data_IF_074419760380
#
_entry.id   IF_074419760380
#
_cell.length_a   1.000
_cell.length_b   1.000
_cell.length_c   1.000
_cell.angle_alpha   90.00
_cell.angle_beta   90.00
_cell.angle_gamma   90.00
#
_symmetry.space_group_name_H-M   'P 1'
#
loop_
_entity.id
_entity.type
_entity.pdbx_description
1 polymer ?
#
# COMPACT_ATOMS: atom_id res chain seq x y z
N UNK A 1 14.75 -15.02 20.36
CA UNK A 1 13.27 -14.49 19.68
C UNK A 1 13.99 -13.40 19.00
N UNK A 2 13.00 -12.89 17.55
CA UNK A 2 13.94 -11.86 16.73
C UNK A 2 12.51 -10.35 17.49
N UNK A 3 12.99 -9.49 17.90
CA UNK A 3 12.61 -8.82 17.97
C UNK A 3 12.07 -8.11 17.33
N UNK A 4 11.04 -8.02 16.62
CA UNK A 4 10.48 -7.77 15.33
C UNK A 4 10.21 -5.84 15.51
N UNK A 5 10.27 -5.59 14.86
CA UNK A 5 10.12 -3.97 14.54
C UNK A 5 8.86 -3.21 14.48
N UNK A 6 8.37 -4.48 14.29
CA UNK A 6 6.57 -4.30 13.57
C UNK A 6 5.67 -4.85 14.81
N UNK A 7 4.84 -3.62 15.27
CA UNK A 7 3.76 -3.62 15.92
C UNK A 7 2.58 -3.86 15.54
N UNK A 8 1.86 -3.82 14.63
CA UNK A 8 0.59 -4.66 13.39
C UNK A 8 1.01 -4.20 11.68
N UNK A 9 0.27 -4.79 11.56
CA UNK A 9 0.44 -5.02 9.88
C UNK A 9 -1.73 -4.82 9.52
N UNK A 10 -1.59 -3.90 8.87
CA UNK A 10 -3.16 -4.04 8.44
C UNK A 10 -3.50 -3.93 6.63
N UNK A 11 -4.02 -4.64 6.27
CA UNK A 11 -4.49 -4.91 4.47
C UNK A 11 -5.61 -4.49 4.28
N UNK A 12 -5.72 -3.72 3.28
CA UNK A 12 -6.83 -2.95 2.23
C UNK A 12 -6.51 -3.66 1.26
N UNK A 13 -7.00 -4.94 0.55
CA UNK A 13 -7.11 -5.24 0.01
C UNK A 13 -8.03 -4.69 -1.49
N UNK A 14 -8.68 -3.81 -0.92
CA UNK A 14 -9.47 -2.97 -2.16
C UNK A 14 -9.04 -1.62 -2.64
N UNK A 15 -7.93 -1.32 -1.90
CA UNK A 15 -6.71 0.10 -1.96
C UNK A 15 -5.72 -0.43 -2.43
N UNK A 16 -5.49 -1.86 -2.02
CA UNK A 16 -4.13 -2.47 -2.21
C UNK A 16 -2.91 -1.98 -1.48
N UNK A 17 -3.28 -1.69 -0.57
CA UNK A 17 -2.71 -0.55 0.74
C UNK A 17 -2.52 -1.50 2.05
N UNK A 18 -0.59 -1.66 1.52
CA UNK A 18 -0.03 -2.60 2.99
C UNK A 18 0.27 -1.29 4.24
N UNK A 19 -0.52 -1.33 5.18
CA UNK A 19 -0.45 -0.51 6.45
C UNK A 19 0.48 -0.51 7.86
N UNK A 20 1.99 -0.20 7.89
CA UNK A 20 2.48 -1.43 8.88
C UNK A 20 3.06 -0.21 9.90
N UNK A 21 2.34 -0.53 11.24
CA UNK A 21 2.79 -0.03 12.62
C UNK A 21 4.48 -0.69 12.87
N UNK A 22 5.06 0.47 13.19
CA UNK A 22 6.52 0.04 13.70
C UNK A 22 7.03 0.48 14.91
N UNK A 23 8.09 0.17 15.80
CA UNK A 23 8.97 1.07 16.84
C UNK A 23 9.54 2.12 16.28
N UNK A 24 10.00 2.41 14.73
CA UNK A 24 10.67 3.27 14.42
C UNK A 24 12.25 2.40 13.66
N UNK A 25 12.43 1.08 14.07
CA UNK A 25 13.23 0.27 14.02
C UNK A 25 13.39 -0.46 12.41
N UNK A 26 12.12 -0.30 11.86
CA UNK A 26 11.84 -1.42 10.33
C UNK A 26 12.66 -0.96 9.60
N UNK A 27 13.33 -1.88 9.26
CA UNK A 27 14.25 -2.05 8.10
C UNK A 27 13.67 -2.52 6.94
N UNK A 28 14.09 -2.13 5.84
CA UNK A 28 13.80 -2.52 4.09
C UNK A 28 13.63 -3.72 4.05
N UNK A 29 14.65 -4.62 4.31
CA UNK A 29 14.38 -5.65 3.67
C UNK A 29 12.72 -6.71 5.23
N UNK A 30 12.82 -6.02 5.77
CA UNK A 30 11.53 -6.32 6.54
C UNK A 30 10.29 -5.91 5.94
N UNK A 31 10.74 -4.72 5.42
CA UNK A 31 9.08 -4.20 4.29
C UNK A 31 8.70 -4.77 2.89
N UNK A 32 10.61 -5.65 2.56
CA UNK A 32 10.15 -6.37 1.18
C UNK A 32 9.58 -7.54 1.76
N UNK A 33 10.27 -8.38 2.59
CA UNK A 33 9.34 -9.57 3.27
C UNK A 33 7.95 -9.51 3.41
N UNK A 34 7.07 -8.31 4.24
CA UNK A 34 6.44 -8.06 4.38
C UNK A 34 5.20 -8.41 2.75
N UNK A 35 5.90 -7.09 1.78
CA UNK A 35 5.58 -6.72 0.99
C UNK A 35 5.21 -8.25 -0.23
N UNK A 36 6.53 -9.27 0.14
CA UNK A 36 6.35 -10.28 -0.55
C UNK A 36 5.43 -11.00 -0.08
N UNK A 37 4.74 -10.99 1.13
CA UNK A 37 4.11 -12.08 1.77
C UNK A 37 2.43 -11.31 1.26
N UNK A 38 2.10 -10.19 1.25
CA UNK A 38 1.09 -9.81 0.60
C UNK A 38 0.95 -9.61 -0.53
N UNK A 39 1.73 -9.25 -1.18
CA UNK A 39 1.47 -8.95 -2.80
C UNK A 39 1.80 -10.08 -3.68
N UNK A 40 2.99 -10.62 -2.77
CA UNK A 40 3.65 -11.64 -4.33
C UNK A 40 5.40 -10.61 -4.39
N UNK A 41 6.30 -11.84 -4.22
CA UNK A 41 7.59 -11.31 -5.04
C UNK A 41 7.71 -10.39 -5.99
N UNK A 42 7.07 -10.88 -6.98
CA UNK A 42 7.18 -10.17 -8.21
C UNK A 42 6.32 -8.63 -8.33
N UNK A 43 4.92 -9.16 -7.19
CA UNK A 43 4.86 -7.56 -7.13
C UNK A 43 5.26 -6.27 -6.66
N UNK A 44 5.18 -5.54 -7.36
CA UNK A 44 5.84 -3.80 -6.98
C UNK A 44 5.16 -2.80 -5.84
N UNK A 45 5.99 -2.14 -5.08
CA UNK A 45 4.72 -1.22 -4.53
C UNK A 45 5.27 -0.28 -4.07
N UNK A 46 5.04 1.00 -3.86
CA UNK A 46 5.49 2.29 -3.95
C UNK A 46 5.19 3.12 -2.29
N UNK A 47 6.02 3.38 -1.54
CA UNK A 47 5.88 4.52 -0.38
C UNK A 47 5.63 5.78 -1.01
N UNK A 48 4.53 6.68 -0.61
CA UNK A 48 3.90 8.15 -1.14
C UNK A 48 4.67 8.86 0.04
N UNK A 49 5.18 10.15 -0.03
CA UNK A 49 5.14 10.85 0.93
C UNK A 49 4.62 11.95 0.62
N UNK A 50 3.51 12.28 1.34
CA UNK A 50 2.26 13.92 0.88
C UNK A 50 3.66 14.84 1.14
N UNK A 51 2.49 15.97 0.66
CA UNK A 51 3.04 17.35 0.95
C UNK A 51 2.95 17.39 2.63
N UNK A 52 4.23 18.25 2.82
CA UNK A 52 4.60 18.18 4.39
C UNK A 52 3.65 18.66 5.01
N UNK A 53 2.45 20.37 4.99
CA UNK A 53 1.31 20.36 5.31
C UNK A 53 0.26 19.39 5.23
N UNK A 54 0.22 18.01 4.78
CA UNK A 54 -0.49 17.71 4.98
C UNK A 54 -0.01 15.97 6.11
N UNK A 55 1.24 16.25 6.22
CA UNK A 55 1.68 15.34 6.90
C UNK A 55 0.98 15.10 8.64
N UNK A 56 0.55 14.10 9.00
CA UNK A 56 0.11 13.29 10.21
C UNK A 56 0.78 12.47 10.85
N UNK A 57 1.89 12.76 11.66
CA UNK A 57 2.98 11.88 12.34
C UNK A 57 2.79 11.58 13.77
N UNK A 58 1.75 11.06 13.43
CA UNK A 58 0.94 10.54 15.21
C UNK A 58 1.28 8.96 15.39
N UNK A 59 1.94 8.52 14.65
CA UNK A 59 2.62 7.30 14.88
C UNK A 59 4.23 6.89 13.70
N UNK A 60 4.68 6.04 14.15
CA UNK A 60 5.84 5.45 13.40
C UNK A 60 4.77 4.86 12.34
N UNK A 61 4.52 5.66 11.13
CA UNK A 61 3.65 4.22 10.34
C UNK A 61 4.66 4.02 8.54
N UNK A 62 4.68 3.09 7.94
CA UNK A 62 5.23 2.29 6.61
C UNK A 62 3.71 2.07 5.68
N UNK A 63 3.12 2.54 4.93
CA UNK A 63 2.08 2.57 3.50
C UNK A 63 2.50 2.03 2.47
N UNK A 64 2.47 0.94 1.99
CA UNK A 64 3.13 0.62 0.50
C UNK A 64 1.77 -0.12 0.36
N UNK A 65 1.13 0.95 -1.12
CA UNK A 65 0.73 0.74 -2.59
C UNK A 65 1.03 -0.26 -3.47
N UNK A 66 0.58 -1.20 -3.43
CA UNK A 66 0.88 -2.25 -4.41
C UNK A 66 0.50 -1.48 -5.73
N UNK A 67 1.83 -1.13 -6.92
CA UNK A 67 1.25 -0.89 -8.48
C UNK A 67 0.61 -2.29 -9.05
N UNK A 68 -1.05 -1.52 -10.04
CA UNK A 68 -0.90 -2.32 -10.63
C UNK A 68 -0.57 -2.07 -12.70
N UNK A 69 -1.55 -2.60 -13.55
CA UNK A 69 -1.13 -2.32 -14.65
C UNK A 69 -1.26 -1.55 -14.99
N UNK A 70 -0.14 -0.36 -15.84
CA UNK A 70 -0.11 0.84 -16.40
C UNK A 70 -0.23 1.64 -15.45
N UNK A 71 0.09 1.32 -13.49
CA UNK A 71 0.96 2.44 -12.89
C UNK A 71 2.43 2.64 -13.24
N UNK A 72 2.58 3.98 -13.57
CA UNK A 72 4.46 4.56 -14.12
C UNK A 72 5.29 4.19 -12.12
N UNK A 73 5.98 4.35 -12.49
CA UNK A 73 7.19 3.95 -11.61
C UNK A 73 8.90 4.17 -12.39
N UNK A 74 9.77 4.66 -12.31
CA UNK A 74 10.65 4.59 -12.80
C UNK A 74 10.93 2.84 -12.53
N UNK A 75 11.14 2.59 -14.06
CA UNK A 75 11.46 1.14 -14.29
C UNK A 75 12.87 0.60 -13.78
N UNK A 76 12.78 0.09 -12.79
CA UNK A 76 14.42 -0.38 -12.26
C UNK A 76 14.59 -1.93 -13.05
N UNK A 77 13.80 -2.60 -13.42
CA UNK A 77 13.31 -3.90 -13.91
C UNK A 77 12.87 -4.38 -15.20
N UNK A 78 12.62 -3.26 -16.03
CA UNK A 78 12.40 -3.31 -17.59
C UNK A 78 10.65 -3.80 -17.96
N UNK A 79 10.02 -4.55 -16.40
CA UNK A 79 8.54 -5.19 -16.76
C UNK A 79 8.10 -4.32 -15.91
N UNK A 80 6.65 -4.14 -16.74
CA UNK A 80 5.60 -3.79 -16.19
C UNK A 80 4.72 -4.58 -15.33
N UNK A 81 3.64 -4.15 -14.37
CA UNK A 81 2.81 -5.43 -14.06
C UNK A 81 1.70 -5.44 -15.24
N UNK A 82 0.99 -6.37 -15.37
CA UNK A 82 -0.21 -6.48 -16.18
C UNK A 82 -1.49 -7.41 -15.11
N UNK A 83 -2.42 -6.89 -15.90
CA UNK A 83 -3.59 -7.82 -15.59
C UNK A 83 -4.48 -7.19 -14.05
N UNK A 84 -3.36 -6.46 -13.43
CA UNK A 84 -3.73 -5.80 -11.92
C UNK A 84 -4.66 -4.89 -12.39
N UNK A 85 -5.65 -4.38 -11.26
CA UNK A 85 -5.98 -2.77 -11.23
C UNK A 85 -4.94 -1.75 -10.75
N UNK A 86 -4.82 -0.61 -11.81
CA UNK A 86 -3.65 0.45 -11.36
C UNK A 86 -4.41 0.79 -10.25
N UNK A 87 -3.28 2.08 -9.72
CA UNK A 87 -4.27 2.70 -8.50
C UNK A 87 -5.32 3.39 -8.17
N UNK A 88 -4.97 4.04 -9.74
CA UNK A 88 -6.38 4.59 -9.92
C UNK A 88 -7.49 4.47 -10.56
N UNK A 89 -7.76 3.31 -11.03
CA UNK A 89 -9.37 2.24 -10.91
C UNK A 89 -9.53 1.62 -9.78
N UNK A 90 -8.31 1.23 -8.37
CA UNK A 90 -8.68 0.97 -7.15
C UNK A 90 -9.33 1.83 -6.27
N UNK A 91 -9.24 3.52 -6.66
CA UNK A 91 -9.50 4.26 -5.65
C UNK A 91 -10.47 4.64 -6.65
N UNK A 92 -11.16 4.54 -8.00
CA UNK A 92 -12.47 4.89 -8.18
C UNK A 92 -13.78 4.30 -8.21
N UNK A 93 -12.98 2.47 -7.87
CA UNK A 93 -13.97 1.45 -7.38
C UNK A 93 -14.41 1.51 -6.29
N UNK A 94 -13.58 2.10 -4.95
CA UNK A 94 -13.62 1.62 -3.50
C UNK A 94 -14.71 3.03 -3.31
N UNK A 95 -14.51 4.30 -4.14
CA UNK A 95 -15.05 5.80 -3.65
C UNK A 95 -16.46 5.17 -4.38
N UNK A 96 -16.83 4.19 -5.83
CA UNK A 96 -18.35 4.07 -5.99
C UNK A 96 -18.93 3.01 -5.04
N UNK A 97 -17.98 2.34 -4.51
CA UNK A 97 -18.47 1.64 -3.72
C UNK A 97 -19.42 2.28 -2.18
N UNK A 98 -18.60 3.21 -1.71
CA UNK A 98 -18.90 3.91 -0.67
C UNK A 98 -20.32 4.87 -1.02
N UNK A 99 -20.38 5.33 -1.68
CA UNK A 99 -21.49 6.45 -2.83
C UNK A 99 -22.62 5.37 -2.87
N UNK A 100 -22.41 4.14 -3.16
CA UNK A 100 -23.76 3.27 -3.50
C UNK A 100 -23.96 2.98 -1.80
N UNK A 101 -23.07 2.53 -1.28
CA UNK A 101 -23.88 2.36 0.26
C UNK A 101 -24.05 3.69 1.51
N UNK A 102 -23.91 4.78 0.46
CA UNK A 102 -24.12 6.17 1.45
C UNK A 102 -26.06 6.49 0.65
N UNK A 103 -25.80 5.89 -0.63
CA UNK A 103 -27.36 6.09 -1.36
C UNK A 103 -28.46 4.48 -0.66
N UNK A 104 -27.72 3.34 -0.33
CA UNK A 104 -29.10 2.49 -0.11
C UNK A 104 -28.95 2.53 1.62
N UNK A 105 -28.46 3.16 2.44
CA UNK A 105 -28.78 3.81 3.52
C UNK A 105 -29.89 5.02 4.01
N UNK A 106 -30.67 5.82 2.87
CA UNK A 106 -31.41 6.81 2.59
C UNK A 106 -32.72 5.68 2.44
#
# INVERSE_FOLDING_TARGET
MRNTAIIAVHLDGARGLLSVEHDGSITWDELQELKNMHFGSEAVAIEVYPPDSLVVNSLPMRHLWKLGAGDYWPDLTGRKPIGDLNLRDRDLLVRAQYEDFGQALK
#
